data_IF_169746300088
#
_entry.id   IF_169746300088
#
_cell.length_a   1.000
_cell.length_b   1.000
_cell.length_c   1.000
_cell.angle_alpha   90.00
_cell.angle_beta   90.00
_cell.angle_gamma   90.00
#
_symmetry.space_group_name_H-M   'P 1'
#
loop_
_entity.id
_entity.type
_entity.pdbx_description
1 polymer ?
#
# COMPACT_ATOMS: atom_id res chain seq x y z
N UNK A 1 14.48 43.19 -3.99
CA UNK A 1 13.29 42.17 -4.36
C UNK A 1 12.98 41.94 -5.23
N UNK A 2 12.80 40.51 -5.92
CA UNK A 2 12.57 40.37 -7.08
C UNK A 2 11.11 39.71 -7.36
N UNK A 3 10.33 40.09 -7.87
CA UNK A 3 8.52 39.48 -7.73
C UNK A 3 8.44 37.91 -8.57
N UNK A 4 9.28 37.72 -8.99
CA UNK A 4 9.23 36.45 -9.93
C UNK A 4 9.98 35.45 -9.44
N UNK A 5 9.08 34.64 -7.97
CA UNK A 5 9.16 33.74 -7.69
C UNK A 5 8.27 32.86 -7.63
N UNK A 6 7.90 31.97 -9.15
CA UNK A 6 6.97 30.80 -9.39
C UNK A 6 7.29 30.31 -7.84
N UNK A 7 6.73 29.25 -7.17
CA UNK A 7 6.52 28.22 -5.93
C UNK A 7 7.21 27.30 -6.99
N UNK A 8 8.04 26.63 -6.11
CA UNK A 8 8.70 25.30 -6.96
C UNK A 8 7.90 24.31 -6.91
N UNK A 9 8.43 23.78 -7.42
CA UNK A 9 7.61 22.19 -8.28
C UNK A 9 8.03 21.47 -6.67
N UNK A 10 7.27 21.42 -5.78
CA UNK A 10 7.34 20.78 -4.58
C UNK A 10 7.47 19.22 -5.28
N UNK A 11 8.82 18.84 -4.47
CA UNK A 11 9.48 17.12 -4.53
C UNK A 11 8.58 16.46 -4.50
N UNK A 12 8.34 14.92 -5.25
CA UNK A 12 7.41 14.00 -4.48
C UNK A 12 7.84 13.88 -2.81
N UNK A 13 9.12 14.10 -2.46
CA UNK A 13 9.72 13.77 -1.13
C UNK A 13 9.61 14.50 -0.11
N UNK A 14 8.60 16.08 -0.35
CA UNK A 14 8.00 16.98 0.42
C UNK A 14 7.23 16.47 0.13
N UNK A 15 6.07 15.98 -0.29
CA UNK A 15 4.43 15.70 -0.52
C UNK A 15 4.34 14.92 0.42
N UNK A 16 5.18 13.32 0.13
CA UNK A 16 4.77 12.68 1.35
C UNK A 16 5.12 12.63 2.65
N UNK A 17 6.19 13.97 2.81
CA UNK A 17 6.51 14.23 4.02
C UNK A 17 5.41 14.51 4.90
N UNK A 18 4.95 15.43 4.23
CA UNK A 18 3.74 16.15 4.83
C UNK A 18 2.65 15.50 4.85
N UNK A 19 2.07 14.85 3.83
CA UNK A 19 1.23 13.79 4.33
C UNK A 19 1.54 12.85 5.87
N UNK A 20 2.59 12.49 6.13
CA UNK A 20 2.71 11.84 7.16
C UNK A 20 2.89 12.53 8.45
N UNK A 21 3.80 13.81 8.66
CA UNK A 21 3.61 14.66 9.54
C UNK A 21 1.73 14.88 9.81
N UNK A 22 0.88 15.20 8.80
CA UNK A 22 -0.63 15.40 9.33
C UNK A 22 -0.98 14.39 9.59
N UNK A 23 -0.72 12.81 8.99
CA UNK A 23 -1.48 11.78 9.73
C UNK A 23 -1.31 11.69 11.13
N UNK A 24 0.38 11.50 11.46
CA UNK A 24 0.58 11.42 12.60
C UNK A 24 0.33 12.57 13.58
N UNK A 25 0.13 13.83 12.90
CA UNK A 25 -0.79 14.83 14.11
C UNK A 25 -1.97 14.43 14.49
N UNK A 26 -2.86 14.19 13.40
CA UNK A 26 -3.94 13.66 13.66
C UNK A 26 -4.31 12.42 14.19
N UNK A 27 -3.30 11.51 14.14
CA UNK A 27 -3.24 10.40 15.49
C UNK A 27 -3.31 10.32 16.37
N UNK A 28 -2.64 11.50 16.51
CA UNK A 28 -2.00 11.73 18.39
C UNK A 28 -2.90 13.13 18.80
N UNK A 29 -3.63 13.66 17.86
CA UNK A 29 -4.75 14.42 18.83
C UNK A 29 -5.94 14.21 18.14
N UNK A 30 -6.72 13.68 18.00
CA UNK A 30 -7.64 13.41 17.53
C UNK A 30 -8.30 11.71 18.05
N UNK A 31 -9.32 12.12 19.07
CA UNK A 31 -10.01 10.25 19.85
C UNK A 31 -10.59 9.53 18.60
N UNK A 32 -9.95 8.34 18.62
CA UNK A 32 -10.32 7.29 17.39
C UNK A 32 -11.75 7.37 17.49
N UNK A 33 -12.22 7.82 16.31
CA UNK A 33 -14.02 7.51 16.69
C UNK A 33 -14.08 6.03 16.04
N UNK A 34 -14.20 5.03 17.04
CA UNK A 34 -14.47 3.70 16.89
C UNK A 34 -15.73 3.29 16.42
N UNK A 35 -16.62 4.15 15.75
CA UNK A 35 -18.27 3.84 15.13
C UNK A 35 -17.95 4.05 13.78
N UNK A 36 -17.21 4.73 12.97
CA UNK A 36 -16.55 4.96 11.92
C UNK A 36 -15.64 4.62 10.91
N UNK A 37 -15.67 3.07 10.84
CA UNK A 37 -14.56 2.75 10.56
C UNK A 37 -15.04 2.99 8.58
N UNK A 38 -14.33 3.30 7.76
CA UNK A 38 -14.55 3.22 6.43
C UNK A 38 -14.27 1.69 5.89
N UNK A 39 -13.38 0.66 6.72
CA UNK A 39 -13.13 -1.00 6.22
C UNK A 39 -13.84 -1.77 7.11
N UNK A 40 -15.21 -2.73 6.43
CA UNK A 40 -15.44 -3.53 7.51
C UNK A 40 -14.58 -4.53 8.47
N UNK A 41 -15.04 -4.40 9.79
CA UNK A 41 -13.47 -5.03 10.79
C UNK A 41 -13.79 -6.85 10.55
N UNK A 42 -15.21 -7.52 10.34
CA UNK A 42 -15.38 -8.79 10.23
C UNK A 42 -14.28 -8.99 9.28
N UNK A 43 -14.83 -8.48 7.63
CA UNK A 43 -13.81 -8.60 6.76
C UNK A 43 -11.79 -8.90 6.72
N UNK A 44 -11.88 -7.48 7.79
CA UNK A 44 -10.44 -7.46 8.18
C UNK A 44 -10.01 -9.05 9.07
N UNK A 45 -10.86 -9.23 10.23
CA UNK A 45 -10.41 -10.15 10.88
C UNK A 45 -10.61 -11.39 10.17
N UNK A 46 -11.43 -11.38 9.11
CA UNK A 46 -11.57 -12.90 8.33
C UNK A 46 -10.24 -12.94 7.64
N UNK A 47 -9.85 -12.35 6.99
CA UNK A 47 -8.70 -12.12 6.16
C UNK A 47 -7.31 -12.21 6.84
N UNK A 48 -6.97 -11.81 7.87
CA UNK A 48 -6.10 -12.36 9.36
C UNK A 48 -6.08 -13.38 9.72
N UNK A 49 -7.30 -14.42 9.41
CA UNK A 49 -7.62 -15.48 9.46
C UNK A 49 -7.13 -16.62 8.47
N UNK A 50 -6.55 -16.26 7.58
CA UNK A 50 -6.68 -17.25 6.23
C UNK A 50 -5.32 -17.82 6.65
N UNK A 51 -4.48 -17.09 7.02
CA UNK A 51 -3.40 -17.87 8.09
C UNK A 51 -3.67 -19.17 9.20
N UNK A 52 -3.18 -20.52 8.49
CA UNK A 52 -3.99 -21.57 9.44
C UNK A 52 -3.03 -21.27 10.74
N UNK A 53 -2.70 -20.90 11.31
CA UNK A 53 -1.42 -20.84 12.49
C UNK A 53 -2.26 -19.34 13.48
N UNK A 54 -3.45 -18.51 12.93
CA UNK A 54 -3.94 -17.40 13.62
C UNK A 54 -5.29 -18.10 13.81
N UNK A 55 -5.41 -18.63 15.37
CA UNK A 55 -5.99 -19.19 16.09
C UNK A 55 -7.34 -17.87 16.52
N UNK A 56 -6.63 -16.68 17.33
CA UNK A 56 -7.35 -15.92 17.76
C UNK A 56 -6.51 -14.75 17.32
N UNK A 57 -7.64 -13.52 17.03
CA UNK A 57 -7.33 -12.13 16.89
C UNK A 57 -8.25 -11.38 17.50
N UNK A 58 -7.47 -10.45 18.70
CA UNK A 58 -7.84 -9.58 19.97
C UNK A 58 -8.45 -8.46 19.11
N UNK A 59 -9.44 -8.11 19.78
CA UNK A 59 -10.74 -7.21 19.52
C UNK A 59 -10.22 -5.78 18.71
N UNK A 60 -9.13 -5.30 19.52
CA UNK A 60 -8.01 -4.19 19.18
C UNK A 60 -7.12 -4.30 17.56
N UNK A 61 -7.24 -5.66 17.29
CA UNK A 61 -6.55 -5.89 16.07
C UNK A 61 -7.10 -4.97 14.62
N UNK A 62 -8.37 -5.69 14.76
CA UNK A 62 -8.60 -5.37 13.42
C UNK A 62 -9.22 -3.89 13.49
N UNK A 63 -9.09 -3.19 14.77
CA UNK A 63 -9.62 -1.79 15.05
C UNK A 63 -8.29 -0.65 14.27
N UNK A 64 -7.29 -1.17 14.53
CA UNK A 64 -6.02 -0.36 14.28
C UNK A 64 -5.54 -0.85 12.97
N UNK A 65 -5.60 -1.74 12.27
CA UNK A 65 -5.74 -2.10 11.36
C UNK A 65 -6.61 -1.74 10.22
N UNK A 66 -7.70 -1.44 10.27
CA UNK A 66 -8.69 -0.47 9.79
C UNK A 66 -8.06 0.76 9.52
N UNK A 67 -7.60 1.13 10.37
CA UNK A 67 -7.03 2.77 10.10
C UNK A 67 -5.43 2.54 9.57
N UNK A 68 -4.50 1.33 9.72
CA UNK A 68 -3.09 1.56 9.26
C UNK A 68 -3.76 0.96 7.59
N UNK A 69 -4.54 0.35 6.87
CA UNK A 69 -4.85 0.13 5.82
C UNK A 69 -5.85 1.23 5.12
N UNK A 70 -6.92 2.03 5.66
CA UNK A 70 -6.75 3.61 5.09
C UNK A 70 -5.61 4.31 5.09
N UNK A 71 -4.61 4.49 6.06
CA UNK A 71 -3.05 5.11 5.80
C UNK A 71 -2.63 4.74 4.41
N UNK A 72 -2.19 3.28 4.59
CA UNK A 72 -1.45 2.75 3.68
C UNK A 72 -2.62 2.88 2.03
N UNK A 73 -3.65 3.05 1.97
CA UNK A 73 -4.32 3.21 1.08
C UNK A 73 -4.29 4.47 0.05
N UNK A 74 -4.47 5.29 1.21
CA UNK A 74 -4.13 6.79 0.90
C UNK A 74 -2.39 7.10 0.45
N UNK A 75 -1.57 6.87 1.18
CA UNK A 75 -0.10 6.90 1.32
C UNK A 75 -0.03 6.40 -0.28
N UNK A 76 -0.46 4.94 -0.84
CA UNK A 76 0.29 4.29 -2.12
C UNK A 76 -0.44 4.76 -2.91
N UNK A 77 -1.82 5.25 -2.77
CA UNK A 77 -2.57 6.26 -3.60
C UNK A 77 -1.80 7.36 -4.32
N UNK A 78 -1.19 8.00 -3.22
CA UNK A 78 -0.97 9.65 -3.54
C UNK A 78 0.27 9.49 -4.23
N UNK A 79 1.46 8.33 -3.59
CA UNK A 79 2.32 8.29 -4.43
C UNK A 79 2.10 7.58 -5.77
N UNK A 80 1.33 6.94 -5.91
CA UNK A 80 0.58 6.55 -7.98
C UNK A 80 -0.08 8.02 -8.29
N UNK A 81 -0.48 8.58 -8.04
CA UNK A 81 -1.08 10.01 -8.33
C UNK A 81 0.60 11.08 -8.85
N UNK A 82 0.84 11.02 -8.15
CA UNK A 82 2.18 11.74 -8.66
C UNK A 82 2.70 11.30 -9.63
N UNK A 83 3.07 9.91 -9.46
CA UNK A 83 3.57 9.21 -10.94
C UNK A 83 2.28 9.83 -12.07
N UNK A 84 0.91 9.63 -12.34
CA UNK A 84 -0.10 10.50 -13.48
C UNK A 84 0.55 11.88 -13.43
N UNK A 85 0.65 12.41 -12.46
CA UNK A 85 0.29 13.77 -12.74
C UNK A 85 1.98 14.73 -13.52
N UNK A 86 3.04 14.11 -13.48
CA UNK A 86 4.24 13.47 -14.12
C UNK A 86 4.26 13.77 -15.50
N UNK A 87 3.45 12.07 -15.31
CA UNK A 87 2.97 12.18 -16.87
C UNK A 87 2.12 12.48 -17.28
N UNK A 88 1.62 13.66 -17.24
CA UNK A 88 0.63 14.92 -17.59
C UNK A 88 -0.80 14.56 -17.84
N UNK A 89 -1.17 12.97 -17.19
CA UNK A 89 -2.40 12.63 -17.27
C UNK A 89 -3.31 13.29 -15.49
N UNK A 90 -4.80 12.87 -15.80
CA UNK A 90 -5.91 13.09 -14.94
C UNK A 90 -6.46 11.47 -14.57
N UNK A 91 -5.99 10.51 -15.14
CA UNK A 91 -6.63 9.26 -15.21
C UNK A 91 -5.08 8.63 -14.45
N UNK A 92 -5.81 8.03 -13.41
CA UNK A 92 -4.77 7.05 -12.37
C UNK A 92 -4.58 5.72 -13.01
N UNK A 93 -3.58 5.11 -13.60
CA UNK A 93 -3.06 3.71 -13.73
C UNK A 93 -2.49 2.63 -13.20
N UNK A 94 -3.22 1.56 -13.55
CA UNK A 94 -2.01 0.53 -12.90
C UNK A 94 -0.97 0.38 -13.03
N UNK A 95 -0.27 1.67 -14.10
CA UNK A 95 1.39 1.80 -14.58
C UNK A 95 1.87 2.57 -13.59
N UNK A 96 1.06 3.51 -12.69
CA UNK A 96 1.39 4.55 -11.93
C UNK A 96 1.73 3.67 -10.44
N UNK A 97 0.68 3.07 -10.23
CA UNK A 97 1.02 2.07 -9.01
C UNK A 97 2.21 1.21 -8.84
N UNK A 98 2.04 0.72 -10.41
CA UNK A 98 3.69 -0.06 -10.40
C UNK A 98 4.95 0.54 -10.27
N UNK A 99 4.86 1.72 -10.95
CA UNK A 99 5.83 2.62 -10.78
C UNK A 99 6.07 3.26 -8.89
N UNK A 100 5.02 3.76 -8.58
CA UNK A 100 5.11 3.87 -7.17
C UNK A 100 5.66 2.55 -5.86
N UNK A 101 5.19 1.19 -6.17
CA UNK A 101 5.99 0.24 -5.34
C UNK A 101 7.42 0.30 -5.66
N UNK A 102 7.67 0.75 -7.03
CA UNK A 102 9.62 0.85 -7.02
C UNK A 102 10.36 2.09 -6.10
N UNK A 103 9.33 2.69 -5.54
CA UNK A 103 10.06 3.82 -5.14
C UNK A 103 10.83 3.90 -3.88
N UNK A 104 9.99 2.83 -3.37
CA UNK A 104 10.94 2.42 -1.37
C UNK A 104 10.84 0.75 -1.41
N UNK A 105 11.16 0.16 -0.62
CA UNK A 105 11.74 -1.51 -0.55
C UNK A 105 10.51 -1.64 0.86
N UNK A 106 10.36 -0.77 1.23
CA UNK A 106 8.87 -0.64 2.39
C UNK A 106 7.62 -1.24 1.65
N UNK A 107 7.80 -1.30 -0.14
CA UNK A 107 6.26 -1.99 -0.72
C UNK A 107 6.77 -3.28 -1.23
N UNK A 108 7.77 -3.74 -0.85
CA UNK A 108 8.93 -5.10 -1.94
C UNK A 108 7.39 -6.05 -1.30
N UNK A 109 6.57 -6.48 -0.28
CA UNK A 109 5.75 -7.11 0.02
C UNK A 109 4.40 -7.70 -1.06
N UNK A 110 4.45 -6.15 -2.10
CA UNK A 110 3.30 -5.76 -3.32
C UNK A 110 4.22 -6.48 -4.54
N UNK A 111 5.40 -6.99 -4.55
CA UNK A 111 5.81 -7.60 -6.07
C UNK A 111 5.04 -8.72 -6.07
N UNK A 112 4.34 -9.54 -5.32
CA UNK A 112 3.56 -11.14 -5.60
C UNK A 112 2.50 -10.13 -5.76
N UNK A 113 1.73 -9.55 -5.77
CA UNK A 113 0.70 -9.26 -5.98
C UNK A 113 0.46 -8.06 -6.84
N UNK A 114 1.34 -7.66 -7.77
CA UNK A 114 1.31 -6.77 -8.97
C UNK A 114 2.22 -7.58 -10.39
N UNK A 115 1.54 -7.64 -11.15
CA UNK A 115 2.02 -8.77 -12.11
C UNK A 115 3.28 -8.44 -12.70
N UNK A 116 4.53 -9.26 -13.00
CA UNK A 116 5.89 -8.96 -13.47
C UNK A 116 6.17 -8.29 -14.75
N UNK A 117 4.95 -8.28 -15.52
CA UNK A 117 4.95 -7.39 -16.73
C UNK A 117 4.73 -6.08 -16.97
N UNK A 118 4.27 -5.33 -15.44
CA UNK A 118 3.90 -4.25 -14.73
C UNK A 118 5.06 -3.56 -13.95
N UNK A 119 6.05 -4.62 -13.52
CA UNK A 119 7.51 -4.29 -12.90
C UNK A 119 8.38 -4.01 -13.68
N UNK A 120 8.54 -4.21 -14.73
CA UNK A 120 9.90 -3.80 -15.66
C UNK A 120 11.23 -4.85 -15.06
N UNK A 121 11.90 -4.63 -15.91
CA UNK A 121 13.40 -5.24 -15.59
C UNK A 121 14.71 -4.51 -14.45
N UNK A 122 13.59 -4.59 -13.21
CA UNK A 122 14.13 -4.36 -12.18
C UNK A 122 13.90 -5.87 -10.92
N UNK A 123 13.71 -6.66 -11.46
CA UNK A 123 13.47 -7.88 -10.61
C UNK A 123 14.60 -8.47 -10.90
N UNK A 124 15.72 -8.45 -12.02
CA UNK A 124 16.98 -8.91 -11.87
C UNK A 124 17.84 -9.59 -10.26
N UNK A 125 17.56 -8.80 -9.20
CA UNK A 125 18.11 -8.59 -8.34
C UNK A 125 17.46 -9.53 -7.29
N UNK A 126 16.25 -9.86 -7.22
CA UNK A 126 14.85 -10.86 -6.96
C UNK A 126 15.16 -12.28 -6.64
N UNK A 127 15.82 -12.16 -5.68
CA UNK A 127 16.33 -14.15 -5.03
C UNK A 127 15.11 -14.74 -5.02
N UNK A 128 14.42 -15.51 -6.35
CA UNK A 128 13.19 -16.22 -5.62
C UNK A 128 13.56 -17.39 -4.77
N UNK A 129 14.62 -17.99 -4.40
CA UNK A 129 14.38 -18.84 -3.58
C UNK A 129 14.60 -18.38 -1.97
N UNK A 130 14.48 -17.30 -1.66
CA UNK A 130 14.96 -16.49 0.16
C UNK A 130 12.99 -16.73 0.48
N UNK A 131 11.92 -16.83 -0.69
CA UNK A 131 10.50 -16.72 -0.56
C UNK A 131 9.89 -17.39 -1.06
N UNK A 132 9.12 -18.36 0.01
CA UNK A 132 8.98 -20.25 -0.52
C UNK A 132 7.87 -20.66 -1.49
N UNK A 133 7.85 -21.26 -2.24
CA UNK A 133 6.75 -22.03 -3.14
C UNK A 133 5.35 -20.86 -3.32
N UNK A 134 5.08 -20.28 -4.53
CA UNK A 134 4.03 -19.78 -4.92
C UNK A 134 2.75 -20.34 -4.36
N UNK A 135 1.99 -20.02 -3.58
CA UNK A 135 0.95 -19.91 -3.69
C UNK A 135 -0.52 -19.16 -4.60
N UNK A 136 -0.90 -20.11 -5.34
CA UNK A 136 -1.39 -19.64 -6.31
C UNK A 136 -3.17 -19.42 -5.53
N UNK A 137 -3.81 -17.76 -5.67
CA UNK A 137 -4.68 -17.70 -5.42
C UNK A 137 -5.71 -18.06 -5.89
N UNK A 138 -6.60 -19.00 -6.10
CA UNK A 138 -8.12 -19.13 -7.03
C UNK A 138 -9.11 -17.66 -6.80
N UNK A 139 -10.17 -17.61 -7.79
CA UNK A 139 -10.48 -16.91 -7.60
C UNK A 139 -11.88 -16.45 -6.17
N UNK A 140 -11.89 -17.29 -5.63
CA UNK A 140 -12.64 -17.81 -4.17
C UNK A 140 -11.51 -17.92 -3.03
N UNK A 141 -10.39 -16.82 -3.47
CA UNK A 141 -9.29 -16.89 -2.09
C UNK A 141 -8.94 -17.98 -1.62
N UNK A 142 -9.21 -19.06 -1.72
CA UNK A 142 -8.27 -20.44 -1.48
C UNK A 142 -6.86 -20.42 -2.39
N UNK A 143 -5.95 -21.05 -1.51
CA UNK A 143 -4.51 -21.66 -1.58
C UNK A 143 -4.88 -23.04 -2.34
N UNK A 144 -4.05 -23.01 -3.69
CA UNK A 144 -3.95 -24.50 -4.31
C UNK A 144 -2.51 -24.99 -4.16
N UNK A 145 -2.08 -26.06 -3.29
CA UNK A 145 -1.10 -26.53 -3.60
C UNK A 145 -0.82 -27.18 -4.89
N UNK A 146 0.80 -26.92 -5.76
CA UNK A 146 1.37 -27.93 -7.03
C UNK A 146 1.45 -28.74 -6.02
N UNK A 147 0.55 -30.32 -7.05
CA UNK A 147 1.39 -31.70 -6.86
C UNK A 147 2.18 -31.33 -8.12
N UNK A 148 3.46 -32.63 -7.61
CA UNK A 148 4.25 -32.71 -9.13
C UNK A 148 4.80 -33.01 -10.12
#
# INVERSE_FOLDING_TARGET
MNPNHLPSKQSSKTIIERFWHTSIDKAEHEPPNYKDFQLPLARIKRLMKVEEEVKMVASEVPILFSKVAEVFIEELTLRAWLNTEENKRRILQKNDLSAAVKTSDMFDFLIYIIPRSDLGQSLEQYDESEYGEQKKFNDKGGIEEIDR
#
